data_IF_085174626643
#
_entry.id   IF_085174626643
#
_cell.length_a   1.000
_cell.length_b   1.000
_cell.length_c   1.000
_cell.angle_alpha   90.00
_cell.angle_beta   90.00
_cell.angle_gamma   90.00
#
_symmetry.space_group_name_H-M   'P 1'
#
loop_
_entity.id
_entity.type
_entity.pdbx_description
1 polymer ?
#
# COMPACT_ATOMS: atom_id res chain seq x y z
N UNK A 1 10.21 9.12 10.11
CA UNK A 1 9.22 8.20 9.43
C UNK A 1 9.65 7.76 8.08
N UNK A 2 9.53 6.65 7.60
CA UNK A 2 9.39 5.67 6.32
C UNK A 2 8.36 5.52 5.76
N UNK A 3 7.67 6.00 4.47
CA UNK A 3 6.52 6.03 3.90
C UNK A 3 6.93 4.70 2.34
N UNK A 4 6.02 4.17 2.67
CA UNK A 4 5.65 3.41 1.49
C UNK A 4 4.42 3.54 0.56
N UNK A 5 4.68 3.78 -0.88
CA UNK A 5 3.00 3.76 -1.43
C UNK A 5 2.65 2.57 -2.04
N UNK A 6 1.75 1.66 -1.78
CA UNK A 6 1.44 0.05 -2.61
C UNK A 6 0.34 1.34 -3.85
N UNK A 7 0.72 0.99 -5.02
CA UNK A 7 0.21 1.73 -6.22
C UNK A 7 0.17 0.60 -7.16
N UNK A 8 -1.30 1.12 -8.44
CA UNK A 8 -1.30 0.01 -9.07
C UNK A 8 -2.38 1.17 -10.65
N UNK A 9 -1.80 0.66 -11.29
CA UNK A 9 -2.97 0.95 -12.70
C UNK A 9 -4.19 0.79 -12.64
N UNK A 10 -4.28 -0.61 -12.63
CA UNK A 10 -5.81 -1.10 -12.89
C UNK A 10 -6.21 -1.34 -11.37
N UNK A 11 -7.76 -1.74 -10.95
CA UNK A 11 -8.50 -2.31 -10.18
C UNK A 11 -8.43 -3.54 -9.82
N UNK A 12 -8.54 -4.44 -8.83
CA UNK A 12 -8.43 -5.51 -8.33
C UNK A 12 -7.28 -6.62 -8.64
N UNK A 13 -6.58 -6.07 -8.33
CA UNK A 13 -4.69 -6.28 -8.39
C UNK A 13 -4.32 -6.70 -7.81
N UNK A 14 -5.11 -6.50 -6.59
CA UNK A 14 -4.90 -7.39 -4.62
C UNK A 14 -4.00 -6.15 -4.01
N UNK A 15 -4.39 -5.07 -4.58
CA UNK A 15 -3.42 -3.88 -4.06
C UNK A 15 -3.67 -3.84 -2.39
N UNK A 16 -4.85 -3.52 -1.80
CA UNK A 16 -5.24 -3.50 -0.28
C UNK A 16 -4.77 -4.58 0.06
N UNK A 17 -5.47 -6.03 -0.17
CA UNK A 17 -4.30 -7.03 0.24
C UNK A 17 -2.85 -7.01 0.50
N UNK A 18 -2.04 -6.53 -0.81
CA UNK A 18 -0.67 -6.55 -0.71
C UNK A 18 -0.41 -5.44 0.49
N UNK A 19 -1.11 -4.26 0.39
CA UNK A 19 -0.98 -3.11 1.92
C UNK A 19 -1.48 -4.21 3.22
N UNK A 20 -1.86 -4.75 3.61
CA UNK A 20 -2.35 -5.65 4.84
C UNK A 20 -1.62 -6.17 5.36
N UNK A 21 -1.11 -7.16 4.27
CA UNK A 21 -0.34 -7.94 4.97
C UNK A 21 1.15 -7.48 4.75
N UNK A 22 2.05 -6.86 3.89
CA UNK A 22 2.98 -6.49 3.96
C UNK A 22 3.06 -5.58 5.21
N UNK A 23 1.95 -4.87 5.59
CA UNK A 23 1.92 -3.96 6.84
C UNK A 23 2.13 -4.88 8.29
N UNK A 24 1.24 -5.90 8.35
CA UNK A 24 1.16 -7.20 9.05
C UNK A 24 2.68 -7.51 9.34
N UNK A 25 3.14 -7.98 7.60
CA UNK A 25 4.74 -8.50 8.15
C UNK A 25 5.93 -7.96 8.73
N UNK A 26 5.86 -6.38 8.32
CA UNK A 26 6.44 -5.47 8.85
C UNK A 26 6.30 -5.12 9.75
N UNK A 27 5.06 -5.07 10.93
CA UNK A 27 5.17 -5.18 12.06
C UNK A 27 5.67 -6.23 12.70
N UNK A 28 6.20 -7.09 12.47
CA UNK A 28 6.58 -8.70 12.77
C UNK A 28 7.91 -8.67 12.86
N UNK A 29 8.45 -8.50 11.57
CA UNK A 29 9.76 -8.83 11.22
C UNK A 29 10.53 -7.70 11.78
N UNK A 30 9.98 -6.23 12.42
CA UNK A 30 10.76 -5.16 12.48
C UNK A 30 10.01 -4.94 13.83
N UNK A 31 11.12 -4.21 14.61
CA UNK A 31 10.52 -3.51 16.32
C UNK A 31 10.08 -2.15 15.84
N UNK A 32 10.05 -1.77 14.73
CA UNK A 32 9.57 -0.46 14.66
C UNK A 32 7.56 -0.29 14.15
N UNK A 33 7.48 0.53 15.00
CA UNK A 33 5.70 0.49 14.75
C UNK A 33 5.65 0.65 13.35
N UNK A 34 4.37 -0.08 12.50
CA UNK A 34 3.62 0.56 11.34
C UNK A 34 2.62 1.22 11.41
N UNK A 35 2.41 2.11 10.84
CA UNK A 35 0.45 2.65 10.47
C UNK A 35 0.48 2.15 8.86
N UNK A 36 -0.59 1.56 9.21
CA UNK A 36 -1.15 1.49 7.56
C UNK A 36 -1.88 2.24 7.06
N UNK A 37 -2.25 2.51 6.03
CA UNK A 37 -3.39 4.44 5.91
C UNK A 37 -3.93 3.86 5.00
N UNK A 38 -5.03 3.81 4.73
CA UNK A 38 -6.41 3.55 3.58
C UNK A 38 -6.16 5.08 2.79
N UNK A 39 -6.05 4.93 1.50
CA UNK A 39 -6.17 6.18 0.67
C UNK A 39 -7.08 6.08 -0.06
N UNK A 40 -8.37 4.90 -0.50
CA UNK A 40 -9.10 4.47 -1.05
C UNK A 40 -10.46 4.89 -0.35
N UNK A 41 -11.06 5.90 -1.27
CA UNK A 41 -12.36 6.08 -1.00
C UNK A 41 -13.78 4.74 -0.55
N UNK A 42 -12.97 2.99 -1.18
CA UNK A 42 -13.66 2.43 -0.82
C UNK A 42 -13.26 1.68 0.70
N UNK A 43 -12.39 2.44 1.23
CA UNK A 43 -12.29 1.82 2.74
C UNK A 43 -12.26 0.56 3.12
N UNK A 44 -11.27 -0.27 2.29
CA UNK A 44 -11.53 -1.26 2.32
C UNK A 44 -10.24 -2.22 3.30
N UNK A 45 -9.08 -1.35 3.29
CA UNK A 45 -7.77 -1.66 4.22
C UNK A 45 -8.01 -2.28 5.97
N UNK A 46 -8.60 -1.29 6.66
CA UNK A 46 -9.62 -2.04 7.64
C UNK A 46 -9.85 -3.38 7.45
N UNK A 47 -10.61 -3.84 6.53
CA UNK A 47 -11.78 -5.17 6.55
C UNK A 47 -10.16 -6.42 6.89
N UNK A 48 -9.24 -6.10 6.07
CA UNK A 48 -8.14 -7.32 5.90
C UNK A 48 -7.57 -7.16 7.71
N UNK A 49 -7.76 -6.03 8.41
CA UNK A 49 -6.62 -5.93 9.68
C UNK A 49 -8.09 -5.78 10.63
N UNK A 50 -9.12 -7.03 10.78
CA UNK A 50 -10.21 -6.90 11.56
C UNK A 50 -10.92 -5.50 11.82
N UNK A 51 -10.72 -4.15 11.42
CA UNK A 51 -12.00 -3.45 11.49
C UNK A 51 -13.28 -3.68 11.42
N UNK A 52 -14.13 -3.22 12.11
CA UNK A 52 -15.64 -3.63 11.86
C UNK A 52 -16.00 -2.74 10.68
N UNK A 53 -16.76 -3.17 10.01
CA UNK A 53 -17.58 -2.38 8.58
C UNK A 53 -18.29 -1.26 9.27
N UNK A 54 -18.83 -1.17 10.23
CA UNK A 54 -19.51 -0.08 10.66
C UNK A 54 -18.45 0.87 11.54
N UNK A 55 -17.29 1.25 11.27
CA UNK A 55 -16.54 1.79 11.55
C UNK A 55 -16.55 3.38 10.61
N UNK A 56 -17.22 4.46 10.96
CA UNK A 56 -17.26 5.86 10.67
C UNK A 56 -15.90 6.59 10.47
N UNK A 57 -14.93 6.53 11.13
CA UNK A 57 -14.15 7.40 11.88
C UNK A 57 -12.74 6.88 10.88
N UNK A 58 -12.15 8.15 10.01
CA UNK A 58 -10.74 7.82 9.53
C UNK A 58 -10.70 9.36 8.97
N UNK A 59 -8.95 9.15 8.22
CA UNK A 59 -8.49 10.47 8.13
C UNK A 59 -9.26 11.34 7.56
N UNK A 60 -10.29 11.21 6.29
CA UNK A 60 -10.96 12.20 5.60
C UNK A 60 -11.67 12.98 6.22
N UNK A 61 -12.61 12.26 6.95
CA UNK A 61 -13.60 12.84 7.85
C UNK A 61 -12.76 13.94 8.88
N UNK A 62 -11.75 13.35 9.36
CA UNK A 62 -10.95 14.18 10.82
C UNK A 62 -10.24 15.16 9.66
N UNK A 63 -9.68 15.30 8.25
CA UNK A 63 -8.86 16.20 7.79
C UNK A 63 -9.96 17.47 7.71
N UNK A 64 -11.27 16.91 6.88
CA UNK A 64 -12.26 17.85 6.62
C UNK A 64 -12.79 18.77 7.71
N UNK A 65 -13.18 18.13 8.78
CA UNK A 65 -13.56 18.62 10.33
C UNK A 65 -12.40 19.44 10.91
N UNK A 66 -11.12 19.63 10.34
CA UNK A 66 -9.43 20.02 11.06
C UNK A 66 -9.59 19.47 12.45
N UNK A 67 -10.04 18.20 12.61
CA UNK A 67 -9.30 17.35 14.12
C UNK A 67 -8.12 16.44 13.75
N UNK A 68 -7.45 16.93 14.72
CA UNK A 68 -6.38 15.38 14.88
C UNK A 68 -6.75 14.71 14.28
N UNK A 69 -5.41 13.68 13.25
CA UNK A 69 -5.46 12.85 12.62
C UNK A 69 -5.85 11.79 13.91
N UNK A 70 -4.76 12.08 14.56
CA UNK A 70 -4.80 10.78 15.73
C UNK A 70 -5.80 10.16 16.18
N UNK A 71 -7.00 10.97 16.03
CA UNK A 71 -8.41 10.79 16.43
C UNK A 71 -9.03 9.60 16.13
N UNK A 72 -8.83 9.18 14.61
CA UNK A 72 -8.96 8.46 13.85
C UNK A 72 -8.41 7.20 13.74
N UNK A 73 -7.20 6.79 14.40
CA UNK A 73 -5.81 5.89 14.27
C UNK A 73 -6.76 5.03 15.37
N UNK A 74 -6.92 3.39 14.55
CA UNK A 74 -7.07 2.41 15.38
C UNK A 74 -5.93 1.42 15.89
N UNK A 75 -5.87 0.45 16.96
CA UNK A 75 -4.88 -0.47 16.88
C UNK A 75 -5.49 -1.36 16.15
N UNK A 76 -4.51 -2.19 15.89
CA UNK A 76 -4.84 -3.43 14.85
C UNK A 76 -4.11 -4.62 15.25
N UNK A 77 -2.94 -4.39 15.91
CA UNK A 77 -2.11 -5.06 16.56
C UNK A 77 -1.40 -4.34 17.50
N UNK A 78 -0.37 -5.02 18.29
CA UNK A 78 0.79 -4.21 19.29
C UNK A 78 1.54 -3.59 18.73
N UNK A 79 2.21 -4.11 17.29
CA UNK A 79 3.03 -3.05 16.61
C UNK A 79 2.51 -2.35 15.43
N UNK A 80 1.00 -2.58 15.28
CA UNK A 80 0.44 -2.11 13.77
C UNK A 80 -0.81 -1.48 14.39
N UNK A 81 -0.69 -0.18 13.90
CA UNK A 81 -1.87 0.91 13.69
C UNK A 81 -2.39 1.28 12.08
N UNK A 82 -4.00 1.42 12.30
CA UNK A 82 -4.92 1.70 11.11
C UNK A 82 -4.93 3.03 10.88
N UNK A 83 -5.06 3.56 10.37
CA UNK A 83 -5.53 4.95 9.68
C UNK A 83 -6.72 4.86 8.82
N UNK A 84 -7.89 4.38 9.03
CA UNK A 84 -8.57 3.91 8.22
C UNK A 84 -8.84 5.48 6.45
N UNK A 85 -9.79 5.42 6.22
CA UNK A 85 -10.21 6.45 5.21
C UNK A 85 -11.30 7.02 5.48
N UNK A 86 -12.15 6.30 5.95
CA UNK A 86 -13.77 6.18 6.48
C UNK A 86 -14.42 6.96 6.04
N UNK A 87 -15.90 7.33 6.32
CA UNK A 87 -16.79 7.11 5.26
C UNK A 87 -17.24 8.61 5.17
N UNK A 88 -17.49 9.07 3.72
CA UNK A 88 -17.43 10.54 3.24
C UNK A 88 -18.91 9.88 2.52
N UNK A 89 -19.86 11.41 2.10
CA UNK A 89 -20.91 11.43 1.08
C UNK A 89 -19.57 12.07 0.25
N UNK A 90 -20.30 12.30 -1.35
CA UNK A 90 -19.77 12.54 -2.26
C UNK A 90 -19.18 14.13 -2.62
N UNK A 91 -20.10 14.54 -2.25
CA UNK A 91 -19.48 16.10 -1.97
C UNK A 91 -18.53 16.56 -0.76
N UNK A 92 -18.46 16.01 0.28
CA UNK A 92 -17.59 15.89 0.51
C UNK A 92 -15.84 15.52 -0.02
N UNK A 93 -16.44 14.40 -0.04
CA UNK A 93 -15.06 13.60 -0.79
C UNK A 93 -14.63 14.73 -2.31
N UNK A 94 -15.31 14.95 -2.87
CA UNK A 94 -15.01 15.94 -3.77
C UNK A 94 -14.43 17.67 -3.29
N UNK A 95 -14.97 17.93 -1.93
CA UNK A 95 -13.97 18.84 -1.25
C UNK A 95 -12.29 18.72 -0.57
N UNK A 96 -12.51 17.23 -0.36
CA UNK A 96 -11.34 16.53 0.18
C UNK A 96 -10.06 16.62 -0.72
N UNK A 97 -10.74 15.70 -2.58
CA UNK A 97 -9.88 16.20 -3.40
C UNK A 97 -9.21 17.20 -3.69
N UNK A 98 -10.38 18.28 -4.14
CA UNK A 98 -9.78 19.91 -4.16
C UNK A 98 -8.76 19.97 -2.95
N UNK A 99 -8.64 19.89 -2.07
CA UNK A 99 -7.86 20.56 -0.88
C UNK A 99 -6.46 19.33 -0.81
N UNK A 100 -6.22 18.11 -1.69
CA UNK A 100 -4.88 17.67 -2.17
C UNK A 100 -4.92 17.87 -2.74
N UNK A 101 -5.57 18.61 -4.25
CA UNK A 101 -4.77 19.00 -5.79
C UNK A 101 -4.31 20.31 -5.54
N UNK A 102 -4.52 21.69 -4.26
CA UNK A 102 -4.48 22.66 -3.90
C UNK A 102 -3.08 22.65 -3.21
N UNK A 103 -2.48 21.85 -2.84
CA UNK A 103 -1.12 21.53 -1.66
C UNK A 103 -0.17 20.52 -2.47
N UNK A 104 0.71 20.01 -2.93
CA UNK A 104 1.53 19.66 -3.32
C UNK A 104 1.98 18.25 -1.93
N UNK A 105 2.17 18.93 -0.88
CA UNK A 105 2.73 18.17 0.25
C UNK A 105 1.67 18.27 1.35
N UNK A 106 0.09 17.67 0.88
CA UNK A 106 -0.72 17.82 1.39
C UNK A 106 -0.79 16.82 2.44
N UNK A 107 -0.61 15.31 1.87
CA UNK A 107 -0.28 14.31 2.81
C UNK A 107 0.79 14.27 3.55
N UNK A 108 1.80 14.81 3.13
CA UNK A 108 2.71 14.80 3.80
C UNK A 108 2.74 15.80 4.87
N UNK A 109 2.21 17.06 5.28
CA UNK A 109 1.80 17.48 6.03
C UNK A 109 0.84 16.93 7.00
N UNK A 110 -0.25 16.12 6.54
CA UNK A 110 -1.28 15.67 7.35
C UNK A 110 -0.57 14.48 8.79
N UNK A 111 0.20 13.92 7.70
CA UNK A 111 1.16 12.56 8.22
C UNK A 111 1.87 13.53 9.38
N UNK A 112 2.63 14.34 8.74
CA UNK A 112 3.61 15.12 10.57
C UNK A 112 2.35 15.35 11.92
N UNK A 113 1.42 15.94 11.63
CA UNK A 113 0.29 15.78 12.74
C UNK A 113 0.07 14.89 13.57
N UNK A 114 0.95 13.79 13.10
CA UNK A 114 0.50 12.89 14.32
C UNK A 114 1.88 12.25 15.17
N UNK A 115 2.65 13.43 14.43
CA UNK A 115 4.11 12.75 15.61
C UNK A 115 4.69 11.60 15.86
N UNK A 116 4.36 10.95 15.03
CA UNK A 116 4.86 9.63 14.31
C UNK A 116 6.53 9.10 15.12
N UNK A 117 6.59 7.90 15.59
CA UNK A 117 8.07 7.99 16.11
C UNK A 117 8.70 7.94 14.83
N UNK A 118 10.59 8.58 14.80
CA UNK A 118 11.30 8.54 13.59
C UNK A 118 11.10 7.10 12.83
N UNK A 119 11.27 5.83 13.43
CA UNK A 119 11.45 4.72 13.10
C UNK A 119 9.93 4.46 12.37
N UNK A 120 9.04 5.00 12.76
CA UNK A 120 7.40 4.30 12.01
C UNK A 120 7.44 4.26 10.54
N UNK A 121 7.17 3.06 10.32
CA UNK A 121 6.97 2.73 8.82
C UNK A 121 5.69 3.15 8.68
N UNK A 122 5.06 3.68 7.48
CA UNK A 122 4.12 3.70 7.01
C UNK A 122 3.81 3.31 5.79
N UNK A 123 2.45 2.74 5.58
CA UNK A 123 1.94 1.60 4.12
C UNK A 123 0.78 2.52 3.63
N UNK A 124 1.11 3.02 2.90
CA UNK A 124 -0.06 3.57 1.98
C UNK A 124 -1.09 2.83 0.96
N UNK A 125 -2.43 2.72 1.08
CA UNK A 125 -2.87 1.64 -0.01
C UNK A 125 -3.47 2.75 -0.46
N UNK A 126 -3.67 2.94 -1.69
CA UNK A 126 -4.09 3.78 -2.99
C UNK A 126 -5.33 3.40 -3.58
N UNK A 127 -5.99 4.22 -3.91
CA UNK A 127 -6.78 3.93 -5.71
C UNK A 127 -6.19 3.33 -6.29
N UNK A 128 -6.86 2.53 -7.45
CA UNK A 128 -6.47 2.90 -8.80
C UNK A 128 -6.48 3.73 -9.72
N UNK A 129 -5.18 3.64 -10.18
CA UNK A 129 -5.05 4.63 -11.49
C UNK A 129 -5.02 6.28 -11.16
N UNK A 130 -5.08 6.92 -11.87
CA UNK A 130 -4.78 8.50 -11.55
C UNK A 130 -5.82 9.02 -10.87
N UNK A 131 -5.54 9.81 -9.91
CA UNK A 131 -6.50 10.23 -8.81
C UNK A 131 -5.47 11.41 -7.79
N UNK A 132 -5.90 12.45 -7.42
CA UNK A 132 -5.24 13.10 -6.36
C UNK A 132 -4.58 12.13 -5.11
N UNK A 133 -5.31 11.52 -4.65
CA UNK A 133 -5.16 10.32 -3.57
C UNK A 133 -3.38 9.60 -4.15
N UNK A 134 -3.48 9.40 -5.49
CA UNK A 134 -2.28 8.28 -5.87
C UNK A 134 -0.80 9.58 -6.03
N UNK A 135 -1.39 10.69 -6.47
CA UNK A 135 -0.36 11.99 -6.66
C UNK A 135 0.48 12.04 -5.12
N UNK A 136 -0.77 12.66 -4.25
CA UNK A 136 -0.07 12.44 -2.89
C UNK A 136 0.55 11.80 -2.25
N UNK A 137 0.26 10.05 -2.45
CA UNK A 137 0.92 9.45 -1.83
C UNK A 137 2.03 9.09 -2.85
N UNK A 138 2.65 9.46 -4.21
CA UNK A 138 3.77 9.29 -4.58
C UNK A 138 4.69 10.41 -4.46
N UNK A 139 4.59 11.17 -3.95
CA UNK A 139 5.18 12.30 -3.42
C UNK A 139 5.62 12.55 -2.05
N UNK A 140 4.47 11.74 -1.61
CA UNK A 140 4.74 11.53 -0.13
C UNK A 140 5.86 10.54 -0.07
N UNK A 141 6.09 9.27 -0.75
CA UNK A 141 6.73 7.81 -0.11
C UNK A 141 8.37 7.89 -0.33
N UNK A 142 8.73 7.56 0.54
CA UNK A 142 10.44 7.01 -0.02
C UNK A 142 10.78 6.06 -0.79
N UNK A 143 9.27 4.77 -0.47
CA UNK A 143 9.31 3.93 -1.71
C UNK A 143 8.12 3.61 -2.24
N UNK A 144 8.20 3.23 -3.49
CA UNK A 144 6.83 2.89 -4.46
C UNK A 144 7.22 1.45 -4.67
N UNK A 145 5.68 0.99 -4.26
CA UNK A 145 5.85 -0.32 -4.72
C UNK A 145 4.47 -0.62 -5.64
N UNK A 146 4.77 -1.06 -7.00
CA UNK A 146 4.11 -0.99 -7.91
C UNK A 146 3.45 -2.63 -8.11
N UNK A 147 2.00 -2.89 -7.58
CA UNK A 147 1.39 -4.22 -7.80
C UNK A 147 0.97 -4.27 -9.70
N UNK A 148 1.03 -5.32 -10.09
CA UNK A 148 0.32 -6.13 -11.16
C UNK A 148 0.13 -7.30 -11.33
N UNK A 149 -0.88 -7.89 -11.93
CA UNK A 149 -0.99 -9.20 -12.30
C UNK A 149 0.45 -9.59 -13.39
N UNK A 150 0.11 -10.92 -13.27
CA UNK A 150 0.83 -11.45 -14.41
C UNK A 150 -0.23 -12.52 -15.81
N UNK A 151 -0.47 -11.00 -15.72
CA UNK A 151 -1.12 -10.86 -17.47
C UNK A 151 -0.96 -9.99 -18.50
N UNK A 152 -1.22 -9.77 -19.58
CA UNK A 152 -1.28 -9.67 -20.84
C UNK A 152 -1.80 -7.69 -20.35
N UNK A 153 -2.93 -8.04 -20.00
CA UNK A 153 -3.42 -6.39 -19.32
C UNK A 153 -2.57 -5.60 -18.57
N UNK A 154 -2.17 -6.20 -17.60
CA UNK A 154 -1.34 -5.75 -16.57
C UNK A 154 0.25 -5.38 -17.14
N UNK A 155 0.68 -6.31 -17.96
CA UNK A 155 1.73 -5.61 -18.67
C UNK A 155 1.64 -4.60 -19.54
N UNK A 156 0.85 -4.45 -20.20
CA UNK A 156 0.53 -3.26 -20.89
C UNK A 156 0.33 -2.27 -20.51
N UNK A 157 0.07 -1.95 -19.17
CA UNK A 157 -0.28 -0.79 -17.91
C UNK A 157 0.88 -0.37 -17.70
N UNK A 158 2.17 -1.44 -17.41
CA UNK A 158 3.23 -0.68 -16.97
C UNK A 158 4.04 1.01 -17.25
N UNK A 159 3.72 1.08 -18.55
CA UNK A 159 3.94 2.08 -19.19
C UNK A 159 3.47 3.37 -18.99
N UNK A 160 2.42 3.36 -18.42
CA UNK A 160 1.54 4.10 -17.51
C UNK A 160 1.34 4.51 -16.32
N UNK A 161 2.04 3.56 -15.55
CA UNK A 161 2.73 3.68 -13.91
C UNK A 161 3.82 4.13 -14.13
N UNK A 162 5.24 3.81 -14.64
CA UNK A 162 6.36 3.81 -14.72
C UNK A 162 6.24 6.10 -15.20
N UNK A 163 5.35 6.21 -15.93
CA UNK A 163 4.71 7.68 -16.54
C UNK A 163 4.84 8.47 -15.34
N UNK A 164 3.55 8.03 -14.16
CA UNK A 164 2.88 8.65 -13.74
C UNK A 164 3.43 8.58 -12.02
N UNK A 165 4.58 7.61 -11.96
CA UNK A 165 5.74 7.60 -10.96
C UNK A 165 6.77 8.74 -11.19
N UNK A 166 7.24 8.41 -12.68
CA UNK A 166 8.47 9.53 -12.95
C UNK A 166 7.99 11.23 -12.84
N UNK A 167 6.32 11.33 -13.14
CA UNK A 167 5.86 12.31 -13.15
C UNK A 167 6.00 13.22 -11.59
N UNK A 168 5.26 12.23 -10.64
CA UNK A 168 5.02 12.63 -9.36
C UNK A 168 5.97 12.27 -7.80
N UNK A 169 6.80 10.92 -8.52
CA UNK A 169 7.43 10.60 -7.24
C UNK A 169 8.89 11.43 -7.34
N UNK A 170 9.28 11.94 -5.94
CA UNK A 170 10.46 12.74 -5.79
C UNK A 170 11.34 11.88 -5.07
N UNK A 171 12.13 11.01 -5.52
CA UNK A 171 13.35 9.99 -4.68
C UNK A 171 13.66 10.89 -3.89
N UNK A 172 14.15 10.49 -2.79
CA UNK A 172 14.84 11.03 -1.48
C UNK A 172 16.02 9.40 -0.67
N UNK A 173 17.64 10.27 -1.04
CA UNK A 173 17.70 9.43 -0.94
C UNK A 173 18.60 8.60 -1.93
N UNK A 174 18.90 7.07 -1.66
CA UNK A 174 19.87 6.08 -2.79
C UNK A 174 18.62 5.19 -3.48
N UNK A 175 17.53 5.56 -2.87
CA UNK A 175 15.91 5.08 -3.50
C UNK A 175 15.76 5.66 -4.63
N UNK A 176 16.06 5.97 -5.63
CA UNK A 176 15.45 6.62 -6.96
C UNK A 176 14.63 5.89 -8.06
N UNK A 177 14.09 4.71 -7.66
CA UNK A 177 13.17 3.53 -8.73
C UNK A 177 12.29 3.02 -7.67
N UNK A 178 10.39 2.49 -8.29
CA UNK A 178 10.06 2.19 -7.87
C UNK A 178 10.01 0.34 -8.23
N UNK A 179 9.41 -0.15 -7.08
CA UNK A 179 9.68 -1.66 -7.00
C UNK A 179 8.20 -2.30 -7.39
N UNK A 180 8.63 -3.26 -7.88
CA UNK A 180 7.29 -4.33 -8.13
C UNK A 180 7.28 -5.64 -7.82
N UNK A 181 5.99 -5.44 -7.39
CA UNK A 181 5.04 -6.91 -6.77
C UNK A 181 4.45 -7.82 -8.20
N UNK A 182 4.90 -8.54 -8.60
CA UNK A 182 3.39 -9.64 -9.35
C UNK A 182 3.09 -10.21 -8.28
N UNK A 183 1.49 -10.16 -8.73
CA UNK A 183 0.31 -10.63 -7.35
C UNK A 183 -0.44 -11.84 -8.38
N UNK A 184 -1.34 -12.81 -7.61
CA UNK A 184 -1.74 -13.75 -8.49
C UNK A 184 -1.18 -14.66 -9.80
N UNK A 185 -0.12 -15.10 -9.04
CA UNK A 185 0.76 -15.48 -10.62
C UNK A 185 0.43 -17.41 -10.14
N UNK A 186 -0.24 -17.79 -11.18
CA UNK A 186 -0.29 -19.12 -11.71
C UNK A 186 0.47 -20.06 -11.78
N UNK A 187 1.08 -21.02 -11.19
CA UNK A 187 2.30 -21.76 -11.83
C UNK A 187 1.54 -22.73 -12.45
N UNK A 188 0.27 -22.99 -12.61
CA UNK A 188 -0.26 -24.27 -13.80
C UNK A 188 -0.50 -23.54 -15.01
N UNK A 189 -1.19 -22.63 -14.94
CA UNK A 189 -0.82 -21.64 -16.55
C UNK A 189 -0.24 -21.53 -17.16
N UNK A 190 0.16 -21.70 -18.70
CA UNK A 190 1.49 -20.99 -19.57
C UNK A 190 1.53 -19.79 -19.78
N UNK A 191 0.75 -19.08 -20.24
CA UNK A 191 0.30 -17.58 -20.71
C UNK A 191 0.80 -17.00 -19.30
N UNK A 192 0.49 -17.44 -17.54
CA UNK A 192 0.71 -16.54 -16.40
C UNK A 192 2.35 -16.74 -16.38
N UNK A 193 2.72 -18.06 -16.31
CA UNK A 193 4.59 -18.58 -16.19
C UNK A 193 5.31 -17.38 -17.09
N UNK A 194 4.80 -17.36 -18.78
CA UNK A 194 5.43 -16.89 -19.72
C UNK A 194 5.76 -15.26 -19.63
N UNK A 195 4.44 -14.70 -19.17
CA UNK A 195 4.59 -13.06 -19.00
C UNK A 195 5.06 -13.33 -17.55
N UNK A 196 5.41 -13.81 -16.29
CA UNK A 196 6.24 -13.80 -15.36
C UNK A 196 7.81 -13.61 -15.39
N UNK A 197 8.04 -14.21 -16.30
CA UNK A 197 9.42 -14.55 -17.33
C UNK A 197 9.81 -13.35 -17.27
N UNK A 198 8.48 -12.77 -18.56
CA UNK A 198 8.97 -11.89 -19.50
C UNK A 198 9.18 -10.18 -18.19
N UNK A 199 7.76 -10.28 -17.59
CA UNK A 199 8.29 -9.05 -16.27
C UNK A 199 9.23 -9.59 -15.51
N UNK A 200 9.79 -10.32 -15.46
CA UNK A 200 10.82 -10.69 -14.42
C UNK A 200 12.35 -10.33 -15.20
N UNK A 201 12.63 -10.36 -16.42
CA UNK A 201 13.72 -10.31 -17.58
C UNK A 201 13.48 -8.35 -17.49
N UNK A 202 12.53 -8.21 -17.43
CA UNK A 202 12.29 -6.93 -17.70
C UNK A 202 12.77 -5.57 -16.43
N UNK A 203 12.09 -5.66 -15.63
CA UNK A 203 12.14 -5.39 -14.31
C UNK A 203 13.20 -5.60 -13.56
N UNK A 204 13.93 -7.23 -14.06
CA UNK A 204 15.23 -7.44 -13.28
C UNK A 204 15.25 -6.86 -11.27
N UNK A 205 16.52 -6.14 -11.29
CA UNK A 205 15.92 -6.13 -9.69
C UNK A 205 15.11 -4.94 -8.86
N UNK A 206 14.51 -4.66 -9.59
CA UNK A 206 12.83 -3.86 -9.22
C UNK A 206 11.64 -5.02 -9.23
N UNK A 207 12.14 -6.16 -9.78
CA UNK A 207 10.77 -7.00 -9.14
C UNK A 207 11.50 -7.47 -7.68
N UNK A 208 10.49 -7.30 -6.50
CA UNK A 208 11.30 -7.84 -5.47
C UNK A 208 10.47 -8.70 -4.73
N UNK A 209 9.01 -9.38 -5.60
CA UNK A 209 8.23 -10.28 -5.32
C UNK A 209 7.51 -10.47 -6.11
N UNK A 210 6.64 -11.86 -5.81
CA UNK A 210 6.18 -12.47 -6.83
C UNK A 210 5.04 -13.68 -5.69
N UNK A 211 3.92 -12.48 -5.43
CA UNK A 211 2.87 -13.79 -4.89
C UNK A 211 1.98 -14.79 -5.91
N UNK A 212 2.02 -15.52 -5.49
CA UNK A 212 1.16 -16.46 -6.16
C UNK A 212 -0.58 -16.87 -5.42
N UNK A 213 -1.24 -17.29 -6.85
CA UNK A 213 -2.76 -17.33 -6.43
C UNK A 213 -2.87 -18.43 -5.63
N UNK A 214 -3.85 -18.34 -4.53
CA UNK A 214 -4.00 -18.98 -3.06
C UNK A 214 -5.60 -18.53 -2.66
N UNK A 215 -5.66 -19.37 -2.51
CA UNK A 215 -7.50 -19.53 -1.90
C UNK A 215 -7.78 -18.52 -0.33
N UNK A 216 -6.40 -18.81 0.33
CA UNK A 216 -6.38 -18.93 1.37
C UNK A 216 -6.16 -17.31 2.29
N UNK A 217 -6.44 -16.51 1.00
CA UNK A 217 -6.11 -15.03 0.54
C UNK A 217 -8.04 -14.31 0.37
N UNK A 218 -8.70 -15.27 -0.01
CA UNK A 218 -10.26 -14.90 -0.02
C UNK A 218 -10.33 -15.40 0.91
N UNK A 219 -9.91 -16.49 1.91
CA UNK A 219 -10.45 -16.97 2.90
C UNK A 219 -10.49 -15.83 3.91
N UNK A 220 -9.24 -15.43 4.01
CA UNK A 220 -8.67 -14.32 5.44
C UNK A 220 -9.74 -13.02 4.92
N UNK A 221 -10.20 -12.61 4.08
CA UNK A 221 -11.01 -11.46 4.03
C UNK A 221 -12.00 -11.85 4.28
N UNK A 222 -12.61 -12.87 4.02
CA UNK A 222 -14.24 -13.33 4.25
C UNK A 222 -14.62 -14.05 5.92
N UNK A 223 -13.05 -13.91 6.49
CA UNK A 223 -12.79 -13.88 8.26
C UNK A 223 -12.55 -12.83 8.63
N UNK A 224 -12.79 -11.56 7.61
CA UNK A 224 -12.23 -10.18 8.69
C UNK A 224 -10.69 -10.25 8.89
N UNK A 225 -9.65 -10.77 8.43
CA UNK A 225 -8.33 -11.20 8.72
C UNK A 225 -7.63 -11.03 7.65
N UNK A 226 -6.02 -10.93 8.21
CA UNK A 226 -5.18 -10.76 6.90
C UNK A 226 -4.92 -12.19 6.82
N UNK A 227 -4.55 -12.53 5.82
CA UNK A 227 -3.27 -14.21 5.31
C UNK A 227 -2.21 -14.69 6.20
N UNK A 228 -1.83 -13.35 7.07
CA UNK A 228 -0.76 -13.77 7.66
C UNK A 228 -1.21 -14.62 9.33
N UNK A 229 -2.68 -14.14 9.21
CA UNK A 229 -2.92 -14.36 10.77
C UNK A 229 -4.08 -15.89 10.38
N UNK A 230 -4.43 -15.58 9.63
CA UNK A 230 -5.65 -16.79 8.71
C UNK A 230 -4.79 -18.18 8.33
N UNK A 231 -3.71 -17.89 7.46
CA UNK A 231 -2.70 -19.20 7.06
C UNK A 231 -1.38 -19.00 7.19
N UNK A 232 -0.84 -19.37 8.22
CA UNK A 232 0.25 -18.78 8.73
C UNK A 232 1.38 -19.85 7.59
N UNK A 233 1.50 -21.17 6.97
CA UNK A 233 1.65 -21.75 6.44
C UNK A 233 1.37 -21.73 5.13
N UNK A 234 0.45 -20.91 4.71
CA UNK A 234 0.23 -21.03 3.19
C UNK A 234 0.78 -20.13 2.36
N UNK A 235 0.97 -20.53 0.87
CA UNK A 235 1.94 -19.56 -0.42
C UNK A 235 2.11 -18.77 0.01
N UNK A 236 1.04 -18.11 -0.14
CA UNK A 236 0.49 -16.58 -0.49
C UNK A 236 1.06 -15.63 1.20
N UNK A 237 1.19 -16.33 2.54
CA UNK A 237 1.58 -15.93 3.78
C UNK A 237 3.51 -16.29 3.39
N UNK A 238 3.85 -17.06 2.90
CA UNK A 238 5.27 -16.84 2.58
C UNK A 238 5.96 -15.98 1.92
N UNK A 239 5.09 -16.12 0.62
CA UNK A 239 5.47 -14.86 -0.19
C UNK A 239 5.23 -13.37 0.27
N UNK A 240 4.43 -12.95 1.25
CA UNK A 240 4.00 -11.75 1.33
C UNK A 240 5.57 -11.68 2.41
N UNK A 241 5.54 -12.54 3.18
CA UNK A 241 6.77 -12.08 4.28
C UNK A 241 7.93 -12.39 3.51
N UNK A 242 8.47 -13.15 2.39
CA UNK A 242 9.51 -12.64 0.91
C UNK A 242 9.46 -11.45 0.64
N UNK A 243 8.44 -10.00 0.42
CA UNK A 243 8.22 -9.49 -0.08
C UNK A 243 8.42 -8.53 1.14
N UNK A 244 8.11 -8.35 2.21
CA UNK A 244 8.60 -7.45 3.08
C UNK A 244 9.87 -7.74 4.09
N UNK A 245 10.57 -9.12 3.91
CA UNK A 245 12.15 -8.82 3.96
C UNK A 245 13.06 -8.22 2.77
N UNK A 246 12.57 -7.75 1.31
CA UNK A 246 13.01 -7.16 0.42
C UNK A 246 13.10 -5.61 1.09
N UNK A 247 11.57 -5.28 1.13
CA UNK A 247 11.08 -3.97 1.55
C UNK A 247 12.30 -3.99 2.87
N UNK A 248 12.29 -4.06 3.97
CA UNK A 248 13.02 -4.25 5.23
C UNK A 248 14.41 -3.72 4.72
N UNK A 249 15.21 -4.34 3.14
CA UNK A 249 16.77 -4.31 2.92
C UNK A 249 15.89 -2.61 2.32
N UNK A 250 15.20 -2.57 1.82
CA UNK A 250 15.18 -1.49 0.87
C UNK A 250 15.29 -0.28 1.77
N UNK A 251 14.16 -0.24 2.93
CA UNK A 251 14.20 0.54 4.03
C UNK A 251 15.56 1.36 4.50
N UNK A 252 16.56 0.33 4.45
CA UNK A 252 17.53 0.27 5.52
C UNK A 252 18.38 1.10 4.73
N UNK A 253 18.41 1.78 3.18
CA UNK A 253 19.11 2.41 2.35
C UNK A 253 17.93 3.99 2.25
N UNK A 254 16.87 4.11 2.61
CA UNK A 254 16.31 5.27 2.77
C UNK A 254 17.02 6.41 3.89
N UNK A 255 17.04 6.89 3.61
CA UNK A 255 16.98 8.38 4.84
C UNK A 255 16.16 8.73 5.28
N UNK A 256 15.94 8.98 6.77
CA UNK A 256 14.43 9.19 6.96
C UNK A 256 14.48 10.90 7.05
N UNK A 257 12.92 10.94 7.05
CA UNK A 257 12.81 12.03 6.31
C UNK A 257 12.95 13.57 7.59
N UNK A 258 13.15 14.45 7.39
CA UNK A 258 13.84 15.55 8.44
C UNK A 258 12.41 16.01 9.18
#
# INVERSE_FOLDING_TARGET
MKVIAIVSAKGGVGKTTLAANLATALSRETAFPVLAVDLDPQNALGLHLGMSPHELRGFSRAALAHKPLASACLSASQNLHLLPYGALDETDRMQLEVSMDAREDWLAAQLQTLELPEDTIVVLDTPPGPSPYLRQALRTAQVVVVIALADAASYATLPLMQRLVQAYYQPQGDVTEAFYVLNQVHSGKVLSKDITDVMRTNLGPQLIGIVHEDEAVGEALANDTNTLDYAPYSQATADFMACAQQLIRILQRVRPTP
#
